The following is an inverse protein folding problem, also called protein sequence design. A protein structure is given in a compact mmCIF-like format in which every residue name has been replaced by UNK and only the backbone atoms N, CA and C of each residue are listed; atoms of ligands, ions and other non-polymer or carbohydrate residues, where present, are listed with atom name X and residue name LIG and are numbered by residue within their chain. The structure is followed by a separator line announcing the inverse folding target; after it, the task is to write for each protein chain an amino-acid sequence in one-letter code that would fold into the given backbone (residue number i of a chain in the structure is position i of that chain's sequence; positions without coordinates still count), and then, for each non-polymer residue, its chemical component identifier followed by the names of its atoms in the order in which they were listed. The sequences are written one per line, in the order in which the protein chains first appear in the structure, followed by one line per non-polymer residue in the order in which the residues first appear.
data_IF_445081921240
#
_entry.id   IF_445081921240
#
_cell.length_a   1.000
_cell.length_b   1.000
_cell.length_c   1.000
_cell.angle_alpha   90.00
_cell.angle_beta   90.00
_cell.angle_gamma   90.00
#
_symmetry.space_group_name_H-M   'P 1'
#
loop_
_entity.id
_entity.type
_entity.pdbx_description
1 polymer ?
#
# COMPACT_ATOMS: atom_id res chain seq x y z
N UNK A 1 17.34 12.57 16.79
CA UNK A 1 16.07 13.13 15.68
C UNK A 1 15.80 11.69 15.59
N UNK A 2 14.36 11.68 15.43
CA UNK A 2 13.26 10.76 14.79
C UNK A 2 13.70 10.78 13.48
N UNK A 3 13.63 9.43 12.76
CA UNK A 3 13.38 9.51 11.39
C UNK A 3 12.06 10.23 10.87
N UNK A 4 12.26 10.77 9.76
CA UNK A 4 11.28 11.58 8.68
C UNK A 4 10.99 10.67 7.51
N UNK A 5 9.76 10.96 7.14
CA UNK A 5 9.47 10.81 5.68
C UNK A 5 10.07 11.45 4.80
N UNK A 6 10.76 10.97 3.63
CA UNK A 6 11.42 11.46 2.82
C UNK A 6 10.33 10.83 1.23
N UNK A 7 10.15 12.03 0.59
CA UNK A 7 8.88 12.00 -0.08
C UNK A 7 10.16 11.82 -1.40
N UNK A 8 10.54 10.39 -2.24
CA UNK A 8 10.99 10.54 -2.95
C UNK A 8 10.84 9.79 -4.20
N UNK A 9 10.57 10.84 -5.54
CA UNK A 9 10.99 10.39 -6.73
C UNK A 9 13.21 9.34 -6.37
N UNK A 10 12.28 8.12 -6.02
CA UNK A 10 13.42 7.85 -6.10
C UNK A 10 14.39 7.42 -7.14
N UNK A 11 15.90 7.77 -7.41
CA UNK A 11 16.44 7.38 -8.52
C UNK A 11 16.12 5.81 -9.11
N UNK A 12 15.77 5.73 -10.40
CA UNK A 12 15.63 4.06 -10.52
C UNK A 12 16.50 3.52 -10.25
N UNK A 13 17.89 3.33 -10.16
CA UNK A 13 18.46 2.57 -9.37
C UNK A 13 17.85 2.09 -7.92
N UNK A 14 17.68 3.25 -7.52
CA UNK A 14 17.19 3.40 -6.00
C UNK A 14 16.22 2.54 -5.64
N UNK A 15 15.26 3.03 -6.41
CA UNK A 15 14.05 2.23 -6.12
C UNK A 15 14.37 0.44 -6.87
N UNK A 16 14.84 0.12 -8.05
CA UNK A 16 15.40 -1.29 -8.39
C UNK A 16 15.89 -1.71 -7.01
N UNK A 17 17.10 -1.04 -6.50
CA UNK A 17 17.28 -1.54 -4.89
C UNK A 17 16.31 -1.65 -4.44
N UNK A 18 15.18 -0.86 -3.81
CA UNK A 18 14.43 -1.18 -2.98
C UNK A 18 13.84 -1.89 -2.96
N UNK A 19 13.18 -2.14 -4.55
CA UNK A 19 12.53 -3.72 -4.87
C UNK A 19 12.99 -4.70 -5.08
N UNK A 20 14.34 -5.26 -4.91
CA UNK A 20 14.97 -6.22 -5.17
C UNK A 20 15.43 -6.46 -3.80
N UNK A 21 16.01 -5.30 -2.52
CA UNK A 21 16.32 -6.15 -1.56
C UNK A 21 15.34 -6.46 -0.36
N UNK A 22 14.11 -5.64 -0.89
CA UNK A 22 13.10 -5.39 0.42
C UNK A 22 11.48 -5.75 0.07
N UNK A 23 11.63 -5.11 -1.21
CA UNK A 23 10.16 -5.79 -1.95
C UNK A 23 9.24 -7.22 -1.98
N UNK A 24 10.37 -7.57 -2.70
CA UNK A 24 10.84 -9.18 -2.83
C UNK A 24 10.75 -9.83 -1.99
N UNK A 25 10.96 -9.49 -1.02
CA UNK A 25 11.50 -10.29 0.46
C UNK A 25 10.07 -9.79 1.46
N UNK A 26 9.32 -9.35 1.22
CA UNK A 26 8.13 -8.64 2.02
C UNK A 26 6.79 -9.08 1.86
N UNK A 27 6.82 -8.79 0.54
CA UNK A 27 5.68 -9.28 -0.51
C UNK A 27 5.50 -10.50 -1.17
N UNK A 28 4.30 -11.23 -1.20
CA UNK A 28 4.38 -12.53 -2.32
C UNK A 28 4.72 -11.81 -3.45
N UNK A 29 5.26 -12.78 -4.40
CA UNK A 29 5.11 -12.65 -5.78
C UNK A 29 4.22 -12.21 -6.90
N UNK A 30 2.89 -12.78 -6.22
CA UNK A 30 1.72 -12.99 -6.49
C UNK A 30 0.35 -11.28 -6.42
N UNK A 31 1.05 -10.58 -5.11
CA UNK A 31 0.74 -9.41 -4.56
C UNK A 31 1.94 -8.15 -5.25
N UNK A 32 3.31 -8.61 -5.76
CA UNK A 32 4.04 -7.50 -6.02
C UNK A 32 3.77 -7.34 -7.66
N UNK A 33 3.87 -6.10 -8.03
CA UNK A 33 3.55 -5.38 -8.80
C UNK A 33 4.63 -5.84 -10.17
N UNK A 34 5.18 -5.79 -11.12
CA UNK A 34 6.32 -5.96 -12.13
C UNK A 34 7.13 -4.55 -11.64
N UNK A 35 8.46 -4.42 -11.37
CA UNK A 35 9.13 -2.98 -11.31
C UNK A 35 9.00 -2.63 -12.90
N UNK A 36 8.64 -2.84 -13.96
CA UNK A 36 8.70 -2.07 -14.86
C UNK A 36 7.31 -1.11 -14.77
N UNK A 37 6.31 -2.14 -14.36
CA UNK A 37 5.40 -1.22 -13.97
C UNK A 37 5.14 -0.28 -12.67
N UNK A 38 5.82 -0.72 -11.86
CA UNK A 38 6.20 0.63 -10.92
C UNK A 38 7.07 1.84 -11.15
N UNK A 39 7.91 1.73 -12.06
CA UNK A 39 8.55 2.41 -12.57
C UNK A 39 7.35 3.49 -14.17
N UNK A 40 7.37 2.59 -14.80
CA UNK A 40 6.21 3.89 -15.52
C UNK A 40 5.10 4.26 -14.68
N UNK A 41 4.57 3.93 -13.27
CA UNK A 41 3.26 4.27 -12.58
C UNK A 41 4.19 5.83 -11.73
N UNK A 42 5.66 5.40 -11.52
CA UNK A 42 6.41 6.54 -10.66
C UNK A 42 6.49 7.85 -11.73
N UNK A 43 6.74 7.83 -12.89
CA UNK A 43 6.86 8.57 -14.15
C UNK A 43 5.53 9.02 -13.82
N UNK A 44 4.70 8.68 -14.55
CA UNK A 44 3.36 9.38 -14.30
C UNK A 44 3.48 10.70 -13.34
N UNK A 45 3.93 10.71 -12.48
CA UNK A 45 3.95 11.61 -11.13
C UNK A 45 2.68 10.84 -9.98
N UNK A 46 2.26 10.36 -10.50
CA UNK A 46 0.96 10.17 -9.20
C UNK A 46 1.01 9.22 -8.28
N UNK A 47 2.11 7.95 -8.64
CA UNK A 47 2.61 7.40 -7.29
C UNK A 47 3.79 7.49 -7.10
N UNK A 48 3.94 7.69 -5.84
CA UNK A 48 5.37 7.66 -5.18
C UNK A 48 5.95 7.01 -4.43
N UNK A 49 7.02 6.73 -3.65
CA UNK A 49 8.01 6.09 -3.20
C UNK A 49 8.34 6.52 -1.92
N UNK A 50 8.60 6.58 -0.89
CA UNK A 50 9.18 6.82 0.21
C UNK A 50 9.57 6.42 1.47
N UNK A 51 10.26 6.42 2.10
CA UNK A 51 11.44 6.15 2.82
C UNK A 51 11.44 7.01 4.49
N UNK A 52 10.73 5.79 5.67
CA UNK A 52 11.11 6.34 6.75
C UNK A 52 12.49 6.01 7.38
N UNK A 53 13.41 6.95 7.58
CA UNK A 53 14.94 7.52 7.27
C UNK A 53 15.32 7.35 6.15
N UNK A 54 16.67 7.65 5.85
CA UNK A 54 17.82 7.54 5.34
C UNK A 54 17.48 6.07 4.37
N UNK A 55 18.27 6.09 3.05
CA UNK A 55 17.87 5.14 2.25
C UNK A 55 18.86 3.41 2.81
N UNK A 56 19.62 4.38 3.30
CA UNK A 56 20.79 3.21 3.26
C UNK A 56 20.43 2.39 4.91
N UNK A 57 19.75 3.50 6.09
CA UNK A 57 19.37 3.19 7.22
C UNK A 57 17.78 3.19 7.48
N UNK A 58 16.57 3.30 6.53
CA UNK A 58 15.55 3.06 6.83
C UNK A 58 14.70 1.97 7.67
N UNK A 59 14.04 2.36 8.22
CA UNK A 59 12.62 1.76 9.35
C UNK A 59 11.95 1.08 8.25
N UNK A 60 11.43 1.61 7.48
CA UNK A 60 10.03 1.64 6.78
C UNK A 60 9.96 2.29 5.58
N UNK A 61 9.47 1.63 4.70
CA UNK A 61 8.58 2.23 3.54
C UNK A 61 7.46 2.07 2.95
N UNK A 62 7.16 3.05 2.08
CA UNK A 62 5.64 3.43 1.62
C UNK A 62 5.44 3.52 0.25
N UNK A 63 4.62 2.89 -0.73
CA UNK A 63 4.95 3.04 -2.15
C UNK A 63 2.82 3.56 -2.34
N UNK A 64 2.52 4.17 -2.53
CA UNK A 64 1.12 5.02 -2.78
C UNK A 64 0.97 5.66 -4.38
N UNK A 65 -0.26 5.52 -4.23
CA UNK A 65 -0.65 6.68 -5.55
C UNK A 65 -1.66 7.48 -4.77
N UNK A 66 -1.45 8.41 -5.37
CA UNK A 66 -2.23 9.77 -5.00
C UNK A 66 -2.45 11.30 -6.28
N UNK A 67 -3.71 11.32 -6.55
CA UNK A 67 -4.11 12.31 -6.89
C UNK A 67 -5.18 13.46 -6.55
N UNK A 68 -6.14 14.15 -7.45
CA UNK A 68 -6.83 15.09 -6.66
C UNK A 68 -8.30 14.23 -6.21
N UNK A 69 -8.52 13.23 -6.92
CA UNK A 69 -10.05 12.24 -7.32
C UNK A 69 -9.73 11.17 -6.05
N UNK A 70 -8.35 10.37 -5.58
CA UNK A 70 -7.65 9.39 -4.87
C UNK A 70 -6.59 9.11 -4.26
N UNK A 71 -6.60 8.72 -2.83
CA UNK A 71 -5.31 8.09 -2.44
C UNK A 71 -5.25 6.74 -2.08
N UNK A 72 -4.17 5.83 -2.63
CA UNK A 72 -4.10 4.12 -1.99
C UNK A 72 -3.07 4.03 -1.36
N UNK A 73 -2.79 3.51 -0.05
CA UNK A 73 -1.39 2.77 0.39
C UNK A 73 -1.42 1.67 -0.29
N UNK A 74 -0.37 1.16 -1.44
CA UNK A 74 -0.44 0.30 -2.19
C UNK A 74 0.66 -0.60 -1.40
N UNK A 75 1.68 -0.16 -1.11
CA UNK A 75 2.47 -0.95 0.24
C UNK A 75 3.02 -0.69 1.03
N UNK A 76 3.37 -1.11 1.77
CA UNK A 76 4.01 -0.50 3.68
C UNK A 76 4.76 -1.49 4.28
N UNK A 77 5.61 -1.43 4.71
CA UNK A 77 6.55 -2.69 5.28
C UNK A 77 7.62 -1.65 6.46
N UNK A 78 7.85 -2.44 7.21
CA UNK A 78 9.20 -2.11 7.99
C UNK A 78 10.07 -3.31 7.84
N UNK A 79 11.55 -2.84 7.55
CA UNK A 79 12.77 -3.37 6.97
C UNK A 79 12.56 -4.44 7.89
N UNK A 80 12.85 -5.62 7.81
CA UNK A 80 12.82 -6.95 8.68
C UNK A 80 13.70 -7.20 9.61
N UNK A 81 14.47 -6.70 10.06
CA UNK A 81 15.72 -6.27 10.91
C UNK A 81 15.19 -5.49 11.89
N UNK A 82 14.07 -4.39 11.53
CA UNK A 82 13.97 -3.31 12.07
C UNK A 82 11.93 -3.56 12.98
N UNK A 83 11.57 -4.97 12.38
CA UNK A 83 10.28 -5.37 13.52
C UNK A 83 10.03 -5.55 14.57
N UNK A 84 8.47 -5.71 15.29
CA UNK A 84 8.54 -5.44 16.33
C UNK A 84 9.04 -4.36 17.45
N UNK A 85 9.63 -3.40 16.95
CA UNK A 85 10.00 -2.32 17.83
C UNK A 85 9.69 -0.96 17.56
N UNK A 86 7.98 -1.43 16.91
CA UNK A 86 7.17 -0.04 16.99
C UNK A 86 6.96 0.95 15.71
N UNK A 87 8.34 0.75 15.36
CA UNK A 87 8.67 1.75 13.70
C UNK A 87 7.44 1.63 12.93
N UNK A 88 6.70 0.67 12.60
CA UNK A 88 5.35 0.79 11.84
C UNK A 88 4.73 1.61 12.48
N UNK A 89 4.28 1.91 13.32
CA UNK A 89 3.18 2.88 13.97
C UNK A 89 3.45 3.71 14.10
N UNK A 90 4.94 4.07 13.91
CA UNK A 90 5.43 5.48 14.29
C UNK A 90 5.44 6.25 12.42
N UNK A 91 5.92 4.84 12.00
CA UNK A 91 6.25 5.64 10.54
C UNK A 91 4.68 5.63 9.44
N UNK A 92 3.77 5.02 9.78
CA UNK A 92 2.50 5.37 9.35
C UNK A 92 1.87 6.15 10.10
N UNK A 93 1.96 6.47 11.35
CA UNK A 93 1.44 7.68 11.94
C UNK A 93 1.94 9.12 11.27
N UNK A 94 3.45 9.01 10.91
CA UNK A 94 4.38 10.43 10.34
C UNK A 94 3.65 10.84 8.94
N UNK A 95 3.28 8.87 8.10
CA UNK A 95 3.16 9.70 6.98
C UNK A 95 1.60 10.22 6.62
N UNK A 96 1.03 9.39 8.27
CA UNK A 96 -0.78 10.15 7.36
C UNK A 96 -0.60 11.52 7.78
N UNK A 97 0.40 12.54 7.87
CA UNK A 97 0.81 13.84 8.38
C UNK A 97 0.86 14.38 7.16
N UNK A 98 1.32 13.88 5.87
CA UNK A 98 1.58 14.43 4.65
C UNK A 98 0.34 14.90 3.81
N UNK A 99 0.75 16.15 3.11
CA UNK A 99 -0.67 16.85 2.32
C UNK A 99 -1.15 15.88 1.58
N UNK A 100 -0.62 14.83 0.71
CA UNK A 100 -1.22 14.52 -0.21
C UNK A 100 -1.98 12.68 -0.17
N UNK A 101 -2.12 13.05 1.52
CA UNK A 101 -3.24 11.81 1.79
C UNK A 101 -3.83 12.09 3.33
N UNK A 102 -4.16 13.98 3.05
CA UNK A 102 -5.51 14.12 3.99
C UNK A 102 -6.62 14.33 3.49
N UNK A 103 -7.26 14.08 2.55
CA UNK A 103 -8.19 14.12 2.20
C UNK A 103 -9.27 13.02 2.03
N UNK A 104 -8.42 11.82 2.59
CA UNK A 104 -8.88 10.43 2.48
C UNK A 104 -7.84 9.45 2.19
N UNK A 105 -7.99 8.33 2.53
CA UNK A 105 -6.34 7.16 2.48
C UNK A 105 -7.31 5.81 2.25
N UNK A 106 -7.65 5.22 1.27
CA UNK A 106 -7.87 3.88 0.95
C UNK A 106 -6.53 2.69 1.28
N UNK A 107 -6.69 1.37 1.74
CA UNK A 107 -5.89 0.55 1.22
C UNK A 107 -6.34 -0.85 1.55
N UNK A 108 -5.81 -1.92 1.21
CA UNK A 108 -5.96 -3.29 1.12
C UNK A 108 -5.49 -4.33 1.82
N UNK A 109 -6.27 -4.80 2.59
CA UNK A 109 -5.60 -5.99 3.49
C UNK A 109 -6.72 -7.28 3.44
N UNK A 110 -5.52 -8.16 2.75
CA UNK A 110 -6.07 -9.57 2.42
C UNK A 110 -7.22 -10.10 3.22
N UNK A 111 -8.66 -10.48 2.90
CA UNK A 111 -9.35 -11.09 3.55
C UNK A 111 -9.34 -12.36 4.70
N UNK A 112 -9.29 -12.13 5.78
CA UNK A 112 -8.84 -12.92 6.85
C UNK A 112 -10.23 -14.15 6.99
N UNK A 113 -10.90 -13.88 6.45
CA UNK A 113 -12.53 -14.93 6.32
C UNK A 113 -12.06 -15.89 5.21
N UNK A 114 -11.10 -15.67 4.27
CA UNK A 114 -10.80 -16.44 2.99
C UNK A 114 -9.19 -16.75 3.21
N UNK A 115 -9.10 -16.97 4.40
CA UNK A 115 -7.58 -17.48 4.39
C UNK A 115 -7.47 -18.88 4.27
N UNK A 116 -6.07 -19.87 3.87
CA UNK A 116 -6.24 -20.61 3.64
C UNK A 116 -6.44 -21.53 5.26
N UNK A 117 -6.15 -21.38 6.18
CA UNK A 117 -5.65 -22.12 7.76
C UNK A 117 -5.71 -20.68 8.97
N UNK A 118 -5.89 -21.36 10.27
CA UNK A 118 -6.01 -20.43 11.03
C UNK A 118 -5.15 -19.55 11.49
N UNK A 119 -4.08 -19.87 11.08
CA UNK A 119 -2.71 -19.00 11.56
C UNK A 119 -2.46 -17.31 10.31
N UNK A 120 -2.76 -18.28 9.30
CA UNK A 120 -2.89 -16.79 8.18
C UNK A 120 -3.85 -16.00 8.77
N UNK A 121 -5.03 -16.68 9.04
CA UNK A 121 -6.36 -15.77 9.77
C UNK A 121 -5.71 -14.60 10.46
N UNK A 122 -5.26 -15.20 11.77
CA UNK A 122 -4.64 -14.43 12.49
C UNK A 122 -3.70 -13.54 12.59
N UNK A 123 -3.17 -13.68 11.56
CA UNK A 123 -1.64 -12.68 10.58
C UNK A 123 -2.61 -11.56 9.96
N UNK A 124 -3.47 -12.09 9.20
CA UNK A 124 -4.64 -10.95 8.17
C UNK A 124 -5.33 -10.21 9.14
N UNK A 125 -6.20 -10.53 10.31
CA UNK A 125 -6.25 -9.88 11.40
C UNK A 125 -5.57 -8.97 12.21
N UNK A 126 -4.55 -9.19 12.53
CA UNK A 126 -3.54 -8.39 13.06
C UNK A 126 -3.19 -7.09 12.44
N UNK A 127 -2.95 -7.47 11.13
CA UNK A 127 -2.87 -6.57 9.94
C UNK A 127 -3.63 -5.50 10.24
N UNK A 128 -5.24 -5.82 10.03
CA UNK A 128 -6.81 -5.21 10.00
C UNK A 128 -5.91 -3.94 11.34
N UNK A 129 -6.10 -4.46 12.34
CA UNK A 129 -5.97 -3.96 13.50
C UNK A 129 -4.95 -3.09 13.80
N UNK A 130 -4.14 -3.55 13.13
CA UNK A 130 -2.58 -2.86 13.09
C UNK A 130 -3.40 -1.08 12.36
N UNK A 131 -4.17 -1.43 11.65
CA UNK A 131 -4.68 -0.06 11.04
C UNK A 131 -5.45 0.36 11.45
N UNK A 132 -6.75 -0.39 12.07
CA UNK A 132 -7.55 -0.11 12.64
C UNK A 132 -6.91 1.49 13.97
N UNK A 133 -6.21 0.83 14.47
CA UNK A 133 -5.31 1.86 16.15
C UNK A 133 -4.92 3.07 15.04
N UNK A 134 -4.74 2.73 14.33
CA UNK A 134 -4.16 4.40 13.51
C UNK A 134 -5.23 5.33 13.10
N UNK A 135 -6.48 4.52 12.88
CA UNK A 135 -7.61 5.77 12.89
C UNK A 135 -8.32 4.56 11.15
N UNK A 136 -7.96 4.21 10.73
CA UNK A 136 -8.60 3.02 9.55
C UNK A 136 -9.76 2.59 9.89
N UNK A 137 -10.47 2.46 9.17
CA UNK A 137 -12.11 1.87 9.37
C UNK A 137 -12.61 0.98 8.23
N UNK A 138 -13.14 -0.61 8.88
CA UNK A 138 -13.42 -1.25 6.97
C UNK A 138 -15.01 -0.56 6.53
N UNK A 139 -14.37 -0.24 4.71
CA UNK A 139 -15.24 1.01 4.61
C UNK A 139 -16.75 -0.17 3.88
N UNK A 140 -16.70 -1.29 4.08
CA UNK A 140 -17.94 -2.50 3.55
C UNK A 140 -17.64 -3.03 2.33
N UNK A 141 -16.39 -2.06 1.59
CA UNK A 141 -15.90 -2.55 0.31
C UNK A 141 -15.08 -3.70 0.57
N UNK A 142 -15.25 -4.78 -0.79
CA UNK A 142 -14.53 -6.10 -0.62
C UNK A 142 -13.95 -5.79 -2.02
N UNK A 143 -12.64 -6.79 -2.56
CA UNK A 143 -12.06 -6.90 -4.03
C UNK A 143 -11.48 -7.60 -4.12
N UNK A 144 -11.65 -8.20 -5.42
CA UNK A 144 -10.73 -9.43 -5.69
C UNK A 144 -9.80 -9.16 -6.68
N UNK A 145 -7.90 -8.91 -6.72
CA UNK A 145 -7.79 -8.37 -6.95
C UNK A 145 -6.72 -9.80 -7.82
N UNK A 146 -6.43 -9.69 -8.98
CA UNK A 146 -4.96 -10.66 -9.41
C UNK A 146 -6.00 -11.90 -8.67
N UNK A 147 -6.85 -12.39 -8.31
CA UNK A 147 -7.03 -13.62 -7.40
C UNK A 147 -7.34 -13.59 -5.86
N UNK A 148 -6.35 -12.35 -5.53
CA UNK A 148 -6.20 -12.44 -3.86
C UNK A 148 -7.76 -11.93 -3.33
N UNK A 149 -8.42 -11.82 -2.12
CA UNK A 149 -9.54 -11.14 -1.83
C UNK A 149 -9.22 -10.52 -0.56
N UNK A 150 -9.64 -9.03 -0.77
CA UNK A 150 -9.03 -7.89 0.27
C UNK A 150 -10.45 -7.48 1.11
N UNK A 151 -10.15 -6.73 2.24
CA UNK A 151 -10.98 -5.71 2.96
C UNK A 151 -10.57 -4.81 2.28
N UNK A 152 -11.25 -3.33 1.82
CA UNK A 152 -11.04 -2.51 1.54
C UNK A 152 -11.43 -1.50 3.10
N UNK A 153 -10.08 -0.99 3.74
CA UNK A 153 -10.06 0.13 4.66
C UNK A 153 -10.18 1.47 4.53
N UNK A 154 -10.57 2.25 4.91
CA UNK A 154 -10.25 4.00 4.77
C UNK A 154 -9.99 4.00 6.21
N UNK A 155 -9.42 5.83 5.72
CA UNK A 155 -9.27 6.56 6.50
C UNK A 155 -9.04 8.00 6.12
N UNK A 156 -10.15 9.06 7.00
CA UNK A 156 -10.38 10.12 6.63
C UNK A 156 -11.62 10.30 5.70
N UNK A 157 -12.05 11.38 4.70
CA UNK A 157 -13.32 10.96 3.98
C UNK A 157 -13.10 11.07 2.86
N UNK A 158 -13.48 9.44 2.11
CA UNK A 158 -13.85 9.17 0.92
C UNK A 158 -15.40 9.13 1.08
N UNK A 159 -15.39 9.70 -0.01
CA UNK A 159 -17.08 10.01 -0.42
C UNK A 159 -17.42 8.91 -1.48
N UNK A 160 -16.54 8.10 -1.83
CA UNK A 160 -16.71 7.25 -3.15
C UNK A 160 -15.64 5.96 -2.74
N UNK A 161 -15.37 5.08 -2.32
CA UNK A 161 -14.40 4.55 -1.97
C UNK A 161 -14.17 3.26 -3.02
N UNK A 162 -15.70 2.72 -3.35
CA UNK A 162 -15.66 1.70 -4.40
C UNK A 162 -14.92 2.54 -5.52
N UNK A 163 -15.53 3.70 -6.41
CA UNK A 163 -15.01 4.36 -7.27
C UNK A 163 -13.68 4.65 -7.42
N UNK A 164 -12.89 5.16 -5.90
CA UNK A 164 -11.51 5.41 -5.75
C UNK A 164 -10.72 4.26 -5.98
N UNK A 165 -10.76 2.83 -5.63
CA UNK A 165 -10.30 2.12 -6.18
C UNK A 165 -10.49 1.62 -7.00
N UNK A 166 -11.87 1.69 -7.81
CA UNK A 166 -11.92 1.31 -9.32
C UNK A 166 -11.07 2.06 -10.15
N UNK A 167 -10.85 3.35 -9.96
CA UNK A 167 -9.97 4.57 -10.56
C UNK A 167 -8.84 4.17 -10.21
N UNK A 168 -8.42 4.23 -9.05
CA UNK A 168 -6.87 3.87 -9.18
C UNK A 168 -6.51 2.72 -9.58
N UNK A 169 -6.86 1.52 -9.58
CA UNK A 169 -6.65 0.27 -10.31
C UNK A 169 -6.87 0.14 -11.87
N UNK A 170 -7.74 1.01 -12.49
CA UNK A 170 -7.78 1.52 -14.18
C UNK A 170 -6.30 2.25 -14.53
N UNK A 171 -5.68 3.15 -13.33
CA UNK A 171 -4.52 3.69 -13.28
C UNK A 171 -3.19 2.15 -13.93
N UNK A 172 -3.54 1.57 -12.35
CA UNK A 172 -2.45 0.64 -12.63
C UNK A 172 -2.30 -0.79 -13.54
N UNK A 173 -3.56 -0.41 -13.98
CA UNK A 173 -4.21 -1.92 -14.98
C UNK A 173 -4.78 -1.06 -16.21
N UNK A 174 -3.80 -0.37 -17.61
CA UNK A 174 -4.61 -0.07 -17.76
C UNK A 174 -5.05 -0.49 -19.56
N UNK A 175 -4.48 -1.97 -19.77
CA UNK A 175 -5.55 -2.33 -20.63
C UNK A 175 -6.84 -3.27 -19.74
N UNK A 176 -7.56 -2.79 -20.38
CA UNK A 176 -8.78 -3.06 -20.39
C UNK A 176 -9.28 -4.42 -20.14
N UNK A 177 -9.49 -5.11 -20.85
CA UNK A 177 -8.92 -6.91 -20.78
C UNK A 177 -8.52 -7.35 -19.64
N UNK A 178 -7.35 -7.19 -19.64
CA UNK A 178 -6.65 -7.31 -18.23
C UNK A 178 -7.30 -6.72 -17.02
N UNK A 179 -7.60 -5.62 -17.02
CA UNK A 179 -8.60 -5.24 -15.81
C UNK A 179 -9.80 -5.53 -15.53
N UNK A 180 -10.43 -6.02 -16.44
CA UNK A 180 -11.54 -6.50 -16.40
C UNK A 180 -11.37 -8.01 -16.03
N UNK A 181 -10.68 -8.54 -16.19
CA UNK A 181 -10.39 -10.27 -15.76
C UNK A 181 -9.80 -10.52 -14.53
N UNK A 182 -9.08 -9.37 -13.86
CA UNK A 182 -8.19 -9.86 -12.99
C UNK A 182 -8.85 -8.53 -11.80
N UNK A 183 -9.36 -7.29 -11.42
CA UNK A 183 -9.86 -6.26 -10.80
C UNK A 183 -11.86 -6.50 -10.57
N UNK A 184 -12.58 -6.88 -9.17
CA UNK A 184 -13.39 -7.46 -9.39
C UNK A 184 -13.72 -6.50 -7.86
N UNK A 185 -14.61 -5.66 -7.76
CA UNK A 185 -14.92 -4.72 -6.62
C UNK A 185 -16.00 -4.84 -6.32
N UNK A 186 -16.69 -5.63 -4.91
CA UNK A 186 -17.69 -5.70 -4.43
C UNK A 186 -18.33 -4.70 -3.31
#
# INVERSE_FOLDING_TARGET
MLPEWRKLILPEETFEALYRDHMQVDFPPAELKPLSRMLALQASGHYGVCTYGAVDDMQAYACFYADERAALLDYFAVVRGRRAQGWGSQALAALLQHHSLKTGLILECEDPDLSANMAEARLRRRRIHFYERLGFTDSGIRATIFGTPYWVLERGRVDDVRGALAYVYGQFVPDRFHYEANVFIH
#
